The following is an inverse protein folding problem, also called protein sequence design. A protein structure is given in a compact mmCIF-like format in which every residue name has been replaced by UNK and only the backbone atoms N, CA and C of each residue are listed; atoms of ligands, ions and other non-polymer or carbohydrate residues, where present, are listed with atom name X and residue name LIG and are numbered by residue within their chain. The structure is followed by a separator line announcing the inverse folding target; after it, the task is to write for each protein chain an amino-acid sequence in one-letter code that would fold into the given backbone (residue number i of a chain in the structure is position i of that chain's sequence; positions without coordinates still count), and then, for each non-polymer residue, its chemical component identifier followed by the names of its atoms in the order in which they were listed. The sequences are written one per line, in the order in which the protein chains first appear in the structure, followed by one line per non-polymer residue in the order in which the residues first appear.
data_IF_735284767063
#
_entry.id   IF_735284767063
#
_cell.length_a   1.000
_cell.length_b   1.000
_cell.length_c   1.000
_cell.angle_alpha   90.00
_cell.angle_beta   90.00
_cell.angle_gamma   90.00
#
_symmetry.space_group_name_H-M   'P 1'
#
loop_
_entity.id
_entity.type
_entity.pdbx_description
1 polymer ?
#
# COMPACT_ATOMS: atom_id res chain seq x y z
N UNK A 1 -10.48 40.23 -24.03
CA UNK A 1 -11.08 39.24 -25.16
C UNK A 1 -11.08 37.97 -25.62
N UNK A 2 -12.32 37.52 -25.54
CA UNK A 2 -11.96 35.80 -24.81
C UNK A 2 -12.22 35.28 -26.91
N UNK A 3 -11.15 35.07 -27.54
CA UNK A 3 -10.81 34.63 -28.96
C UNK A 3 -11.44 33.20 -28.70
N UNK A 4 -12.53 33.47 -29.58
CA UNK A 4 -13.61 31.72 -29.86
C UNK A 4 -12.10 30.97 -30.70
N UNK A 5 -11.40 30.11 -29.41
CA UNK A 5 -11.07 29.00 -29.97
C UNK A 5 -11.52 28.07 -30.96
N UNK A 6 -11.22 28.03 -32.22
CA UNK A 6 -11.53 27.52 -33.84
C UNK A 6 -11.97 25.82 -33.17
N UNK A 7 -12.93 25.44 -33.14
CA UNK A 7 -12.97 23.88 -33.20
C UNK A 7 -12.23 23.09 -33.20
N UNK A 8 -11.39 23.25 -34.61
CA UNK A 8 -10.16 22.75 -35.11
C UNK A 8 -8.65 22.54 -33.98
N UNK A 9 -8.74 23.45 -33.26
CA UNK A 9 -8.01 24.14 -32.30
C UNK A 9 -8.22 23.42 -31.14
N UNK A 10 -9.46 23.42 -30.45
CA UNK A 10 -9.87 22.38 -29.38
C UNK A 10 -9.90 20.97 -29.38
N UNK A 11 -10.17 20.35 -30.92
CA UNK A 11 -9.62 18.99 -31.04
C UNK A 11 -8.53 18.99 -30.84
N UNK A 12 -7.74 19.47 -31.51
CA UNK A 12 -6.27 19.44 -31.01
C UNK A 12 -5.32 19.56 -30.28
N UNK A 13 -5.96 20.13 -29.13
CA UNK A 13 -5.34 20.69 -27.44
C UNK A 13 -5.83 19.16 -26.91
N UNK A 14 -6.64 18.43 -27.30
CA UNK A 14 -7.72 17.74 -26.89
C UNK A 14 -6.79 16.50 -27.19
N UNK A 15 -6.07 16.08 -28.00
CA UNK A 15 -5.41 15.60 -29.26
C UNK A 15 -3.90 15.52 -28.39
N UNK A 16 -3.32 16.18 -27.98
CA UNK A 16 -1.98 16.85 -27.07
C UNK A 16 -2.21 16.31 -26.12
N UNK A 17 -3.30 16.36 -25.18
CA UNK A 17 -3.11 15.96 -24.13
C UNK A 17 -3.51 14.21 -23.57
N UNK A 18 -4.06 13.95 -24.58
CA UNK A 18 -3.86 12.13 -24.79
C UNK A 18 -2.70 11.49 -24.91
N UNK A 19 -1.95 12.01 -25.56
CA UNK A 19 -0.72 11.99 -25.76
C UNK A 19 0.81 11.90 -24.65
N UNK A 20 1.20 10.54 -24.35
CA UNK A 20 2.15 10.35 -23.02
C UNK A 20 3.18 10.46 -23.91
N UNK A 21 3.43 11.44 -22.56
CA UNK A 21 5.46 12.16 -23.70
C UNK A 21 6.46 12.31 -22.46
N UNK A 22 7.79 11.52 -22.95
CA UNK A 22 8.85 11.61 -22.00
C UNK A 22 9.15 13.13 -21.66
N UNK A 23 9.38 13.96 -21.01
CA UNK A 23 9.87 14.92 -20.55
C UNK A 23 11.52 15.50 -21.34
N UNK A 24 12.05 14.11 -21.28
CA UNK A 24 13.90 14.23 -21.80
C UNK A 24 13.59 15.03 -23.34
N UNK A 25 12.16 13.68 -24.33
CA UNK A 25 12.21 14.06 -25.44
C UNK A 25 11.42 15.60 -25.62
N UNK A 26 11.16 16.37 -24.66
CA UNK A 26 10.02 17.26 -24.61
C UNK A 26 11.40 18.49 -25.09
N UNK A 27 12.73 18.15 -23.78
CA UNK A 27 13.07 19.30 -23.90
C UNK A 27 14.16 19.17 -25.21
N UNK A 28 14.66 17.88 -25.55
CA UNK A 28 15.46 17.79 -26.72
C UNK A 28 14.73 18.01 -28.52
N UNK A 29 13.15 18.12 -28.21
CA UNK A 29 12.24 18.35 -29.33
C UNK A 29 11.37 19.11 -29.10
N UNK A 30 11.43 20.37 -28.42
CA UNK A 30 9.94 21.25 -28.22
C UNK A 30 9.48 21.05 -29.45
N UNK A 31 9.77 21.18 -30.54
CA UNK A 31 8.89 21.50 -32.17
C UNK A 31 8.07 20.24 -32.45
N UNK A 32 8.15 19.17 -31.70
CA UNK A 32 7.41 17.52 -32.01
C UNK A 32 7.78 17.29 -33.43
N UNK A 33 9.00 17.53 -33.83
CA UNK A 33 9.40 16.36 -35.19
C UNK A 33 9.68 15.16 -35.09
N UNK A 34 9.92 14.60 -33.86
CA UNK A 34 9.95 13.05 -33.62
C UNK A 34 9.03 12.32 -33.06
N UNK A 35 8.07 13.39 -32.10
CA UNK A 35 7.02 12.91 -31.34
C UNK A 35 5.78 13.33 -31.29
N UNK A 36 5.62 14.30 -32.14
CA UNK A 36 4.26 14.69 -32.61
C UNK A 36 3.74 13.79 -33.91
N UNK A 37 2.47 13.43 -33.94
CA UNK A 37 2.00 12.38 -35.21
C UNK A 37 2.05 13.53 -36.34
N UNK A 38 1.85 13.25 -36.98
CA UNK A 38 2.56 13.98 -38.46
C UNK A 38 1.14 14.87 -38.87
N UNK A 39 -0.04 14.54 -38.43
CA UNK A 39 -1.67 14.90 -38.47
C UNK A 39 -1.74 15.86 -37.42
N UNK A 40 -1.15 16.04 -36.46
CA UNK A 40 -1.29 17.25 -35.33
C UNK A 40 -0.11 18.13 -35.88
N UNK A 41 0.64 17.52 -36.42
CA UNK A 41 2.33 18.67 -36.75
C UNK A 41 1.70 19.61 -38.10
N UNK A 42 0.87 18.94 -38.93
CA UNK A 42 0.63 19.75 -39.96
C UNK A 42 -0.94 20.61 -39.56
N UNK A 43 -1.07 20.56 -38.45
CA UNK A 43 -2.64 21.13 -38.04
C UNK A 43 -1.77 22.50 -37.06
N UNK A 44 -0.79 22.50 -36.68
CA UNK A 44 0.19 23.73 -36.13
C UNK A 44 0.90 24.15 -37.18
N UNK A 45 1.28 24.02 -38.21
CA UNK A 45 1.70 24.48 -39.53
C UNK A 45 0.94 25.20 -40.26
N UNK A 46 -0.36 24.79 -40.31
CA UNK A 46 -1.38 25.41 -41.27
C UNK A 46 -2.28 26.48 -39.98
N UNK A 47 -2.15 26.31 -38.88
CA UNK A 47 -2.77 27.39 -38.07
C UNK A 47 -1.89 28.02 -36.64
N UNK A 48 -1.55 28.84 -36.77
CA UNK A 48 -0.90 29.78 -35.97
C UNK A 48 -1.59 29.84 -34.70
N UNK A 49 -2.84 29.43 -34.19
CA UNK A 49 -3.88 29.48 -33.12
C UNK A 49 -3.19 28.26 -32.40
N UNK A 50 -3.40 26.75 -33.16
CA UNK A 50 -2.49 25.38 -32.86
C UNK A 50 -1.19 25.49 -32.62
N UNK A 51 -0.39 26.58 -33.39
CA UNK A 51 1.07 26.57 -33.23
C UNK A 51 1.66 27.15 -31.59
N UNK A 52 0.60 28.00 -31.06
CA UNK A 52 0.63 28.67 -29.71
C UNK A 52 0.33 27.13 -28.84
N UNK A 53 -0.75 27.15 -29.03
CA UNK A 53 -1.33 25.88 -28.34
C UNK A 53 0.01 24.68 -27.41
N UNK A 54 0.49 24.24 -29.10
CA UNK A 54 1.33 23.40 -28.97
C UNK A 54 2.76 23.91 -27.95
N UNK A 55 3.29 25.37 -28.12
CA UNK A 55 3.82 25.78 -27.54
C UNK A 55 4.06 26.28 -25.81
N UNK A 56 2.80 26.01 -25.46
CA UNK A 56 2.30 26.15 -24.13
C UNK A 56 2.15 25.06 -23.33
N UNK A 57 1.74 24.04 -24.29
CA UNK A 57 1.22 22.76 -24.03
C UNK A 57 3.07 22.08 -23.83
N UNK A 58 3.75 22.47 -24.12
CA UNK A 58 5.44 21.52 -24.31
C UNK A 58 5.60 22.87 -23.10
N UNK A 59 5.39 24.25 -22.86
CA UNK A 59 5.74 24.96 -21.46
C UNK A 59 5.69 24.56 -20.65
N UNK A 60 4.36 24.22 -20.55
CA UNK A 60 3.10 23.40 -19.35
C UNK A 60 3.65 22.09 -18.62
N UNK A 61 4.23 21.22 -19.54
CA UNK A 61 5.04 19.70 -19.33
C UNK A 61 6.14 19.76 -18.43
N UNK A 62 6.96 20.85 -19.64
CA UNK A 62 8.32 21.22 -18.68
C UNK A 62 8.20 21.48 -17.31
N UNK A 63 7.58 22.51 -17.29
CA UNK A 63 6.95 23.03 -15.86
C UNK A 63 6.72 22.27 -14.62
N UNK A 64 5.89 21.11 -15.08
CA UNK A 64 5.20 20.06 -14.53
C UNK A 64 6.61 18.86 -13.80
N UNK A 65 7.24 18.60 -15.02
CA UNK A 65 8.44 17.90 -14.66
C UNK A 65 9.11 18.56 -14.06
N UNK A 66 9.40 19.88 -13.97
CA UNK A 66 10.76 21.09 -13.18
C UNK A 66 10.57 20.96 -11.51
N UNK A 67 9.08 20.32 -11.10
CA UNK A 67 8.61 20.06 -9.66
C UNK A 67 9.10 18.87 -9.77
N UNK A 68 10.24 18.65 -9.23
CA UNK A 68 10.95 17.60 -8.89
C UNK A 68 10.31 17.37 -7.43
N UNK A 69 9.74 16.35 -7.28
CA UNK A 69 9.53 15.50 -6.30
C UNK A 69 11.30 15.69 -5.17
N UNK A 70 11.14 16.49 -4.29
CA UNK A 70 12.33 16.52 -3.44
C UNK A 70 12.44 15.11 -3.12
N UNK A 71 13.64 14.52 -4.15
CA UNK A 71 14.33 13.56 -3.40
C UNK A 71 14.90 13.63 -2.29
N UNK A 72 14.92 14.19 -0.97
CA UNK A 72 14.95 14.34 -0.02
C UNK A 72 14.94 12.71 0.89
N UNK A 73 15.78 12.39 0.52
CA UNK A 73 16.03 11.22 1.28
C UNK A 73 16.13 11.25 3.09
N UNK A 74 16.19 12.74 3.04
CA UNK A 74 16.30 13.36 4.55
C UNK A 74 15.06 13.53 4.62
N UNK A 75 13.70 14.12 4.01
CA UNK A 75 12.62 14.14 4.67
C UNK A 75 11.95 13.54 5.12
N UNK A 76 11.72 12.39 5.07
CA UNK A 76 11.52 11.27 6.32
C UNK A 76 12.42 11.48 7.33
N UNK A 77 13.42 11.52 7.48
CA UNK A 77 14.57 11.98 8.44
C UNK A 77 13.88 13.27 9.41
N UNK A 78 13.53 14.42 8.77
CA UNK A 78 13.08 15.94 9.15
C UNK A 78 11.33 15.74 9.42
N UNK A 79 11.04 15.11 9.04
CA UNK A 79 9.72 14.54 8.98
C UNK A 79 9.75 13.73 10.46
N UNK A 80 10.11 12.61 10.79
CA UNK A 80 10.48 12.41 11.54
C UNK A 80 10.63 12.90 13.48
N UNK A 81 11.80 13.65 12.99
CA UNK A 81 12.65 14.42 14.12
C UNK A 81 11.37 15.73 14.49
N UNK A 82 10.08 16.01 13.27
CA UNK A 82 9.20 16.82 13.75
C UNK A 82 8.42 16.74 14.24
N UNK A 83 7.60 15.19 14.32
CA UNK A 83 6.77 14.64 15.24
C UNK A 83 6.45 14.16 16.73
N UNK A 84 5.83 15.45 16.97
CA UNK A 84 5.64 14.75 18.80
C UNK A 84 6.10 13.42 19.07
N UNK A 85 6.69 13.23 19.72
CA UNK A 85 6.66 11.86 20.63
C UNK A 85 5.56 11.37 20.82
N UNK A 86 4.65 10.81 20.44
CA UNK A 86 3.82 10.32 20.72
C UNK A 86 4.17 9.03 21.91
N UNK A 87 3.74 9.12 23.32
CA UNK A 87 3.95 8.43 24.02
C UNK A 87 3.36 6.77 23.96
N UNK A 88 4.62 5.93 23.25
CA UNK A 88 4.44 4.72 23.28
C UNK A 88 3.38 4.37 24.05
N UNK A 89 2.29 3.33 23.20
CA UNK A 89 1.20 3.09 23.91
C UNK A 89 1.59 2.09 24.80
N UNK A 90 1.71 1.93 26.42
CA UNK A 90 1.65 1.41 27.21
C UNK A 90 2.17 0.07 26.93
N UNK A 91 3.12 -0.62 26.25
CA UNK A 91 3.20 -2.07 25.73
C UNK A 91 3.00 -3.76 26.35
N UNK A 92 2.58 -3.32 27.57
CA UNK A 92 2.05 -4.22 28.51
C UNK A 92 -0.07 -3.78 28.28
N UNK A 93 -0.11 -2.69 28.61
CA UNK A 93 -1.65 -2.72 27.92
C UNK A 93 -2.21 -3.06 26.37
N UNK A 94 -1.04 -2.81 25.22
CA UNK A 94 -1.47 -3.75 24.59
C UNK A 94 -1.21 -5.29 24.15
N UNK A 95 -0.25 -5.64 24.78
CA UNK A 95 -0.14 -7.55 25.23
C UNK A 95 -1.28 -7.62 25.64
N UNK A 96 -2.11 -7.22 26.64
CA UNK A 96 -3.37 -7.52 27.20
C UNK A 96 -4.31 -7.55 26.58
N UNK A 97 -4.22 -6.01 25.48
CA UNK A 97 -5.38 -6.28 24.57
C UNK A 97 -5.75 -7.37 23.03
N UNK A 98 -4.49 -7.63 22.86
CA UNK A 98 -3.63 -8.28 21.91
C UNK A 98 -4.44 -9.99 22.36
N UNK A 99 -3.67 -10.32 23.71
CA UNK A 99 -3.88 -11.43 24.60
C UNK A 99 -5.43 -11.84 24.23
N UNK A 100 -6.20 -11.01 25.23
CA UNK A 100 -7.50 -11.06 25.78
C UNK A 100 -8.15 -11.07 23.92
N UNK A 101 -8.30 -10.43 23.24
CA UNK A 101 -8.44 -10.46 21.60
C UNK A 101 -8.29 -12.03 20.93
N UNK A 102 -7.13 -12.64 21.51
CA UNK A 102 -6.61 -13.96 20.81
C UNK A 102 -7.49 -14.69 21.49
N UNK A 103 -7.26 -14.91 22.66
CA UNK A 103 -8.28 -15.72 23.92
C UNK A 103 -9.45 -16.14 23.27
N UNK A 104 -9.99 -14.84 23.38
CA UNK A 104 -11.62 -14.59 22.74
C UNK A 104 -11.89 -15.42 21.44
N UNK A 105 -11.17 -14.83 20.47
CA UNK A 105 -11.25 -15.51 19.03
C UNK A 105 -10.77 -16.76 18.98
N UNK A 106 -10.42 -17.49 19.81
CA UNK A 106 -9.81 -18.97 19.99
C UNK A 106 -11.40 -19.72 20.19
N UNK A 107 -12.06 -19.03 21.34
CA UNK A 107 -13.12 -19.36 22.18
C UNK A 107 -14.11 -19.55 21.10
N UNK A 108 -14.45 -18.27 20.61
CA UNK A 108 -15.46 -17.70 19.69
C UNK A 108 -15.38 -19.47 18.23
N UNK A 109 -14.08 -19.15 18.04
CA UNK A 109 -13.42 -20.66 16.82
C UNK A 109 -14.39 -22.08 17.31
N UNK A 110 -13.84 -22.09 18.55
CA UNK A 110 -14.27 -23.23 19.18
C UNK A 110 -16.07 -23.63 19.44
N UNK A 111 -16.09 -22.36 19.75
CA UNK A 111 -17.79 -22.63 19.81
C UNK A 111 -18.66 -22.46 18.85
N UNK A 112 -18.11 -21.82 17.51
CA UNK A 112 -18.40 -21.83 16.36
C UNK A 112 -18.59 -23.09 15.41
N UNK A 113 -17.18 -23.54 15.46
CA UNK A 113 -16.68 -24.93 15.11
C UNK A 113 -17.14 -26.10 16.07
N UNK A 114 -17.29 -26.08 17.07
CA UNK A 114 -17.61 -27.11 17.70
C UNK A 114 -19.46 -27.94 17.30
N UNK A 115 -20.58 -27.13 17.17
CA UNK A 115 -21.50 -27.25 16.00
C UNK A 115 -21.37 -27.68 14.91
N UNK A 116 -20.56 -26.93 14.06
CA UNK A 116 -19.99 -27.53 12.73
C UNK A 116 -19.28 -28.48 12.42
N UNK A 117 -18.43 -28.88 13.12
CA UNK A 117 -18.33 -30.03 13.20
C UNK A 117 -18.86 -31.30 13.98
N UNK A 118 -19.79 -31.07 14.20
CA UNK A 118 -21.23 -32.01 14.61
C UNK A 118 -21.86 -32.37 13.81
N UNK A 119 -22.31 -31.25 13.06
CA UNK A 119 -23.69 -31.30 11.57
C UNK A 119 -23.26 -31.81 10.82
N UNK A 120 -22.00 -32.42 10.33
CA UNK A 120 -21.23 -33.72 9.50
C UNK A 120 -21.26 -32.95 8.30
N UNK A 121 -21.54 -31.83 7.93
CA UNK A 121 -21.24 -31.00 6.81
C UNK A 121 -20.22 -30.38 6.16
N UNK A 122 -19.19 -30.41 7.25
CA UNK A 122 -17.48 -30.26 7.06
C UNK A 122 -17.01 -31.52 6.32
N UNK A 123 -17.61 -32.80 7.17
CA UNK A 123 -16.87 -34.26 7.05
C UNK A 123 -16.10 -34.46 5.48
N UNK A 124 -17.12 -33.84 4.87
CA UNK A 124 -16.27 -33.77 3.27
C UNK A 124 -14.88 -33.22 2.31
N UNK A 125 -14.71 -32.37 3.29
CA UNK A 125 -13.97 -31.38 3.72
C UNK A 125 -12.66 -31.48 4.32
N UNK A 126 -13.05 -31.60 5.26
CA UNK A 126 -11.55 -32.47 6.29
C UNK A 126 -11.25 -33.72 6.29
N UNK A 127 -12.07 -34.64 5.78
CA UNK A 127 -11.85 -36.04 5.49
C UNK A 127 -9.63 -36.07 5.03
N UNK A 128 -9.52 -35.30 4.41
CA UNK A 128 -8.33 -35.34 3.72
C UNK A 128 -7.10 -34.98 4.64
N UNK A 129 -7.39 -33.78 5.45
CA UNK A 129 -6.68 -33.57 6.34
C UNK A 129 -6.74 -34.52 7.53
N UNK A 130 -7.62 -35.02 8.00
CA UNK A 130 -8.14 -35.64 9.00
C UNK A 130 -7.17 -37.33 8.96
N UNK A 131 -7.05 -37.99 7.58
CA UNK A 131 -6.32 -38.58 7.75
C UNK A 131 -4.92 -38.62 7.62
N UNK A 132 -4.46 -37.11 7.01
CA UNK A 132 -3.28 -36.70 7.16
C UNK A 132 -2.83 -36.64 8.63
N UNK A 133 -3.63 -36.34 9.65
CA UNK A 133 -3.58 -35.71 11.02
C UNK A 133 -3.52 -37.08 11.94
N UNK A 134 -4.59 -37.95 11.56
CA UNK A 134 -4.49 -39.48 11.95
C UNK A 134 -3.09 -40.32 11.13
N UNK A 135 -2.66 -40.06 10.10
CA UNK A 135 -1.56 -40.50 9.91
C UNK A 135 -0.13 -40.33 10.36
N UNK A 136 0.07 -38.94 11.20
CA UNK A 136 0.86 -38.60 12.54
C UNK A 136 0.45 -39.74 13.45
N UNK A 137 1.71 -40.71 14.57
CA UNK A 137 1.25 -41.52 15.51
C UNK A 137 0.63 -40.43 16.45
N UNK A 138 -0.09 -41.18 17.09
CA UNK A 138 -1.44 -40.73 17.60
C UNK A 138 -1.36 -40.26 19.19
N UNK A 139 0.18 -40.74 19.62
CA UNK A 139 0.26 -40.79 21.42
C UNK A 139 0.94 -39.53 21.34
N UNK A 140 1.39 -38.17 20.79
CA UNK A 140 1.50 -36.81 20.76
C UNK A 140 0.13 -35.88 20.80
N UNK A 141 -0.94 -36.42 20.15
CA UNK A 141 -1.79 -35.52 19.90
C UNK A 141 -2.01 -34.59 21.43
N UNK A 142 -2.78 -35.37 22.62
CA UNK A 142 -2.81 -34.88 23.94
C UNK A 142 -1.87 -34.15 24.37
N UNK A 143 -0.37 -34.55 24.11
CA UNK A 143 0.91 -34.16 24.64
C UNK A 143 1.56 -32.84 23.80
N UNK A 144 1.43 -32.40 22.36
CA UNK A 144 1.14 -31.47 21.59
C UNK A 144 0.23 -30.45 22.25
N UNK A 145 -1.19 -30.51 22.91
CA UNK A 145 -1.98 -29.73 23.50
C UNK A 145 -1.45 -29.07 24.83
N UNK A 146 -0.79 -29.81 25.50
CA UNK A 146 -0.10 -29.82 27.06
C UNK A 146 0.48 -28.92 26.92
N UNK A 147 1.58 -29.30 25.55
CA UNK A 147 3.31 -28.20 25.13
C UNK A 147 2.73 -27.26 24.38
N UNK A 148 1.44 -26.91 24.09
CA UNK A 148 1.24 -25.68 23.51
C UNK A 148 0.48 -24.65 24.78
N UNK A 149 -0.23 -25.36 25.46
CA UNK A 149 -0.74 -24.50 26.99
C UNK A 149 0.33 -24.12 27.86
N UNK A 150 1.13 -25.02 28.05
CA UNK A 150 2.39 -25.17 29.18
C UNK A 150 3.51 -23.94 28.36
N UNK A 151 3.49 -23.90 26.87
CA UNK A 151 4.51 -23.22 26.65
C UNK A 151 3.59 -21.83 26.44
N UNK A 152 2.18 -21.45 26.56
CA UNK A 152 1.23 -20.45 26.61
C UNK A 152 1.72 -19.95 27.45
N UNK A 153 1.29 -20.52 29.07
CA UNK A 153 1.40 -20.45 30.53
C UNK A 153 2.82 -20.04 30.80
N UNK A 154 4.03 -20.51 30.42
CA UNK A 154 5.14 -20.33 30.32
C UNK A 154 5.56 -19.18 29.91
N UNK A 155 5.11 -19.01 28.90
CA UNK A 155 5.30 -17.25 28.12
C UNK A 155 4.96 -16.47 29.13
N UNK A 156 3.71 -16.63 29.45
CA UNK A 156 3.25 -15.27 30.31
C UNK A 156 3.63 -15.20 31.85
N UNK A 157 4.18 -16.52 32.50
CA UNK A 157 5.42 -16.30 33.81
C UNK A 157 7.00 -15.71 33.17
N UNK A 158 7.87 -15.95 32.04
CA UNK A 158 8.38 -15.27 31.82
C UNK A 158 8.42 -13.98 30.89
N UNK A 159 7.47 -13.49 31.22
CA UNK A 159 7.16 -11.78 30.88
C UNK A 159 7.85 -11.14 31.78
N UNK A 160 9.01 -10.66 31.68
CA UNK A 160 9.49 -10.17 33.29
C UNK A 160 9.21 -8.84 33.58
N UNK A 161 8.64 -8.88 34.95
CA UNK A 161 8.13 -8.15 35.57
C UNK A 161 9.59 -6.41 35.76
N UNK A 162 9.48 -6.74 34.96
CA UNK A 162 11.60 -5.25 34.81
C UNK A 162 10.96 -4.07 34.53
N UNK A 163 10.25 -3.24 35.44
CA UNK A 163 10.26 -2.07 35.97
C UNK A 163 11.65 -1.43 36.22
N UNK A 164 12.65 -1.78 35.19
CA UNK A 164 13.97 -0.85 35.24
C UNK A 164 13.80 0.09 34.92
N UNK A 165 14.02 1.43 36.31
CA UNK A 165 13.72 2.98 36.34
C UNK A 165 14.56 3.39 35.61
N UNK A 166 14.36 4.09 34.74
CA UNK A 166 14.73 5.40 33.99
C UNK A 166 16.26 6.07 35.14
N UNK A 167 16.73 5.35 35.71
CA UNK A 167 17.94 6.68 36.27
C UNK A 167 18.37 8.29 35.15
N UNK A 168 17.84 9.20 35.66
CA UNK A 168 18.57 9.94 35.52
C UNK A 168 19.39 10.67 36.19
N UNK A 169 20.07 11.38 35.35
CA UNK A 169 21.52 11.81 35.43
C UNK A 169 23.17 11.13 35.11
#
# INVERSE_FOLDING_TARGET
MSGQVSERCEAFIEALCELDLDPQLLREDPGGERWLPRSLRRMAQEDPACARELAEFVEMELALFEVHEPNDAFFTRLVMDRLPELEAVDDRRRTWILASAYALAIGMTYLLLGPLLRSGEFAGWVEPLHDWYHGLPLEAGGMWMVLALVLAAGALVLIPSGGRRRADA
#
